data_IF_686583637621
#
_entry.id   IF_686583637621
#
_cell.length_a   1.000
_cell.length_b   1.000
_cell.length_c   1.000
_cell.angle_alpha   90.00
_cell.angle_beta   90.00
_cell.angle_gamma   90.00
#
_symmetry.space_group_name_H-M   'P 1'
#
loop_
_entity.id
_entity.type
_entity.pdbx_description
1 polymer ?
#
# COMPACT_ATOMS: atom_id res chain seq x y z
N UNK A 1 0.21 -4.08 22.62
CA UNK A 1 -0.26 -3.54 21.14
C UNK A 1 -0.51 -4.97 20.81
N UNK A 2 -1.91 -5.17 20.13
CA UNK A 2 -2.38 -5.99 19.51
C UNK A 2 -2.92 -5.99 18.05
N UNK A 3 -2.29 -7.22 17.19
CA UNK A 3 -2.33 -7.33 15.65
C UNK A 3 -4.36 -7.45 16.04
N UNK A 4 -4.78 -6.89 14.65
CA UNK A 4 -6.18 -6.98 14.55
C UNK A 4 -6.34 -7.92 13.66
N UNK A 5 -5.66 -7.64 12.33
CA UNK A 5 -6.04 -8.19 11.23
C UNK A 5 -4.72 -8.63 10.45
N UNK A 6 -4.28 -9.30 9.65
CA UNK A 6 -3.38 -9.43 8.82
C UNK A 6 -3.84 -10.12 7.43
N UNK A 7 -3.38 -9.64 6.20
CA UNK A 7 -3.95 -10.24 4.84
C UNK A 7 -2.14 -10.54 3.74
N UNK A 8 -2.19 -10.83 3.35
CA UNK A 8 -1.06 -11.59 2.41
C UNK A 8 -1.39 -11.58 0.56
N UNK A 9 -1.05 -11.00 -0.44
CA UNK A 9 -1.75 -11.47 -1.88
C UNK A 9 -0.81 -11.77 -2.19
N UNK A 10 -0.74 -12.31 -3.50
CA UNK A 10 0.30 -13.10 -4.33
C UNK A 10 -0.05 -13.08 -5.79
N UNK A 11 0.39 -12.05 -6.26
CA UNK A 11 -0.06 -12.20 -7.66
C UNK A 11 1.10 -12.10 -9.01
N UNK A 12 0.71 -13.41 -9.83
CA UNK A 12 2.35 -13.26 -10.68
C UNK A 12 2.05 -11.94 -11.83
N UNK A 13 3.43 -11.23 -12.01
CA UNK A 13 3.93 -10.90 -12.91
C UNK A 13 3.15 -10.95 -14.25
N UNK A 14 2.81 -11.80 -14.88
CA UNK A 14 2.38 -12.60 -15.97
C UNK A 14 0.67 -11.75 -15.73
N UNK A 15 0.16 -11.44 -14.76
CA UNK A 15 -0.91 -10.93 -14.48
C UNK A 15 -1.03 -9.72 -15.36
N UNK A 16 -1.86 -9.54 -16.34
CA UNK A 16 -2.15 -7.99 -16.73
C UNK A 16 -2.97 -6.93 -16.50
N UNK A 17 -2.58 -6.16 -16.45
CA UNK A 17 -3.24 -4.92 -15.18
C UNK A 17 -4.83 -4.92 -15.33
N UNK A 18 -5.75 -5.20 -16.98
CA UNK A 18 -6.62 -4.80 -16.79
C UNK A 18 -7.58 -6.04 -15.98
N UNK A 19 -7.26 -7.70 -16.11
CA UNK A 19 -7.48 -8.50 -15.13
C UNK A 19 -7.11 -8.36 -13.86
N UNK A 20 -6.58 -7.85 -13.11
CA UNK A 20 -5.83 -7.15 -12.21
C UNK A 20 -7.19 -5.86 -11.57
N UNK A 21 -7.53 -4.78 -12.18
CA UNK A 21 -8.39 -3.93 -11.99
C UNK A 21 -9.76 -4.82 -12.13
N UNK A 22 -10.20 -5.36 -12.78
CA UNK A 22 -11.49 -6.39 -12.83
C UNK A 22 -11.97 -6.97 -11.67
N UNK A 23 -10.34 -8.09 -11.03
CA UNK A 23 -10.68 -8.74 -9.78
C UNK A 23 -10.46 -7.28 -8.48
N UNK A 24 -9.59 -6.65 -8.50
CA UNK A 24 -10.49 -5.81 -7.30
C UNK A 24 -11.38 -4.99 -7.00
N UNK A 25 -11.83 -5.04 -8.47
CA UNK A 25 -13.82 -4.30 -8.75
C UNK A 25 -14.93 -4.89 -8.44
N UNK A 26 -14.13 -6.10 -8.74
CA UNK A 26 -14.96 -6.97 -7.96
C UNK A 26 -15.49 -7.96 -6.76
N UNK A 27 -14.17 -7.98 -5.88
CA UNK A 27 -14.20 -8.01 -4.75
C UNK A 27 -14.54 -6.99 -3.35
N UNK A 28 -14.09 -5.67 -4.44
CA UNK A 28 -14.06 -4.17 -3.27
C UNK A 28 -14.96 -3.11 -3.69
N UNK A 29 -15.26 -3.29 -5.05
CA UNK A 29 -16.30 -2.67 -5.38
C UNK A 29 -16.22 -1.11 -5.30
N UNK A 30 -14.68 -1.20 -5.65
CA UNK A 30 -14.21 0.28 -5.57
C UNK A 30 -14.11 0.87 -7.32
N UNK A 31 -13.62 2.02 -7.45
CA UNK A 31 -13.49 2.46 -8.79
C UNK A 31 -12.11 2.58 -8.86
N UNK A 32 -11.88 1.83 -9.28
CA UNK A 32 -9.81 1.62 -9.66
C UNK A 32 -9.12 2.09 -10.90
N UNK A 33 -9.60 3.26 -11.30
CA UNK A 33 -9.55 3.81 -12.64
C UNK A 33 -8.16 4.64 -12.69
N UNK A 34 -7.07 3.92 -13.79
CA UNK A 34 -5.43 4.71 -14.04
C UNK A 34 -4.73 3.80 -12.79
N UNK A 35 -5.03 3.60 -11.75
CA UNK A 35 -3.70 2.85 -11.22
C UNK A 35 -3.23 1.75 -11.81
N UNK A 36 -1.87 1.89 -11.04
CA UNK A 36 -1.00 0.46 -11.63
C UNK A 36 -0.75 -1.04 -10.46
N UNK A 37 0.09 -1.59 -10.93
CA UNK A 37 -0.49 -3.07 -10.20
C UNK A 37 -0.44 -2.72 -8.51
N UNK A 38 0.96 -1.91 -8.07
CA UNK A 38 0.93 -1.87 -7.25
C UNK A 38 0.21 -1.57 -6.21
N UNK A 39 -0.50 -0.53 -6.44
CA UNK A 39 -1.83 0.52 -6.06
C UNK A 39 -2.47 -0.80 -5.63
N UNK A 40 -3.13 -1.20 -6.81
CA UNK A 40 -4.27 -2.18 -7.02
C UNK A 40 -4.22 -2.99 -5.50
N UNK A 41 -2.53 -4.18 -5.88
CA UNK A 41 -2.98 -5.33 -4.95
C UNK A 41 -2.71 -4.65 -3.67
N UNK A 42 -2.52 -3.35 -3.58
CA UNK A 42 -2.71 -2.84 -1.78
C UNK A 42 -3.99 -2.42 -1.49
N UNK A 43 -4.85 -1.57 -2.62
CA UNK A 43 -6.40 -1.91 -2.15
C UNK A 43 -6.87 -3.18 -1.82
N UNK A 44 -6.32 -4.28 -2.48
CA UNK A 44 -7.04 -5.83 -2.24
C UNK A 44 -6.46 -6.35 -1.02
N UNK A 45 -5.14 -5.94 -0.53
CA UNK A 45 -4.81 -6.48 0.35
C UNK A 45 -5.39 -5.74 1.87
N UNK A 46 -5.48 -4.81 2.10
CA UNK A 46 -5.88 -3.72 2.95
C UNK A 46 -7.30 -4.15 2.89
N UNK A 47 -8.22 -4.09 1.90
CA UNK A 47 -9.85 -3.82 2.12
C UNK A 47 -9.73 -5.50 2.52
N UNK A 48 -9.11 -6.81 2.53
CA UNK A 48 -9.44 -8.04 2.81
C UNK A 48 -8.84 -7.72 4.25
N UNK A 49 -7.68 -7.48 4.60
CA UNK A 49 -7.28 -6.99 6.16
C UNK A 49 -8.17 -6.32 7.03
N UNK A 50 -9.03 -5.24 6.67
CA UNK A 50 -9.84 -4.69 7.44
C UNK A 50 -11.08 -5.30 7.69
N UNK A 51 -11.81 -5.95 6.40
CA UNK A 51 -12.73 -6.63 6.52
C UNK A 51 -13.93 -5.79 7.01
N UNK A 52 -14.92 -5.47 8.33
CA UNK A 52 -15.44 -4.99 8.97
C UNK A 52 -15.18 -4.14 9.86
N UNK A 53 -13.57 -4.34 9.97
CA UNK A 53 -13.07 -3.10 11.22
C UNK A 53 -13.19 -2.23 11.06
N UNK A 54 -13.71 -1.21 11.89
CA UNK A 54 -13.97 0.43 11.90
C UNK A 54 -12.70 0.88 12.09
N UNK A 55 -11.83 1.52 11.14
CA UNK A 55 -10.28 2.41 11.36
C UNK A 55 -10.95 3.35 12.26
N UNK A 56 -9.85 3.87 13.47
CA UNK A 56 -10.30 5.08 14.26
C UNK A 56 -10.13 6.06 13.47
N UNK A 57 -10.20 7.31 13.82
CA UNK A 57 -10.08 8.43 12.85
C UNK A 57 -8.95 9.15 13.23
N UNK A 58 -7.79 8.70 13.85
CA UNK A 58 -6.68 8.78 14.53
C UNK A 58 -5.45 6.80 14.07
N UNK A 59 -5.75 6.81 12.54
CA UNK A 59 -5.09 5.53 12.36
C UNK A 59 -3.99 6.24 11.72
N UNK A 60 -2.94 5.85 11.53
CA UNK A 60 -1.86 6.07 10.56
C UNK A 60 -1.85 5.21 9.84
N UNK A 61 -1.42 5.33 8.56
CA UNK A 61 -0.61 4.76 7.01
C UNK A 61 0.91 4.53 6.94
N UNK A 62 1.69 3.03 7.48
CA UNK A 62 2.89 2.84 7.32
C UNK A 62 3.19 2.06 6.46
N UNK A 63 3.89 2.00 5.28
CA UNK A 63 4.30 1.36 3.98
C UNK A 63 5.84 1.42 3.54
N UNK A 64 5.80 0.60 3.16
CA UNK A 64 7.24 -0.08 2.01
C UNK A 64 7.13 -0.92 1.22
N UNK A 65 8.62 -0.61 0.22
CA UNK A 65 8.71 -1.29 -0.78
C UNK A 65 10.09 -1.16 -0.68
N UNK A 66 10.80 -2.69 -1.47
CA UNK A 66 11.85 -2.66 -1.67
C UNK A 66 12.56 -1.16 -2.58
N UNK A 67 11.80 -1.80 -4.50
CA UNK A 67 11.55 -0.94 -5.39
C UNK A 67 9.97 -0.41 -5.55
N UNK A 68 10.01 0.53 -6.09
CA UNK A 68 9.11 1.32 -6.78
C UNK A 68 8.12 0.74 -7.71
N UNK A 69 6.89 0.67 -8.55
CA UNK A 69 6.58 0.27 -9.65
C UNK A 69 7.64 0.00 -10.92
N UNK A 70 8.78 -1.46 -10.80
CA UNK A 70 9.29 -1.41 -11.99
C UNK A 70 9.45 -1.48 -13.53
N UNK A 71 8.19 -1.84 -13.48
CA UNK A 71 7.47 -1.70 -14.78
C UNK A 71 7.36 -0.51 -14.92
N UNK A 72 6.42 0.45 -14.62
CA UNK A 72 6.01 2.18 -14.42
C UNK A 72 7.41 2.61 -14.98
N UNK A 73 8.78 2.00 -14.02
CA UNK A 73 9.67 2.98 -14.26
C UNK A 73 10.71 2.56 -15.58
N UNK A 74 10.50 1.19 -16.05
CA UNK A 74 11.00 0.67 -16.92
C UNK A 74 10.18 1.38 -18.47
N UNK A 75 9.04 1.52 -18.46
CA UNK A 75 7.93 1.90 -19.62
C UNK A 75 8.53 3.49 -19.50
N UNK A 76 8.67 4.48 -18.31
CA UNK A 76 9.05 5.79 -18.65
C UNK A 76 9.99 5.69 -19.13
N UNK A 77 11.18 5.07 -18.34
CA UNK A 77 12.66 4.99 -19.18
C UNK A 77 12.65 4.49 -20.69
N UNK A 78 11.83 3.80 -21.04
CA UNK A 78 12.17 3.48 -22.29
C UNK A 78 11.26 4.19 -23.66
N UNK A 79 10.10 5.83 -22.97
CA UNK A 79 9.20 6.15 -23.39
C UNK A 79 10.75 7.56 -23.59
N UNK A 80 11.28 8.46 -22.57
CA UNK A 80 12.47 8.73 -22.33
C UNK A 80 13.76 8.69 -23.26
N UNK A 81 13.79 7.26 -23.71
CA UNK A 81 14.90 6.91 -24.56
C UNK A 81 14.32 6.97 -26.02
N UNK A 82 13.75 6.92 -26.70
CA UNK A 82 12.59 6.53 -27.68
C UNK A 82 12.51 8.40 -27.81
N UNK A 83 12.69 9.07 -26.92
CA UNK A 83 12.51 10.62 -27.16
C UNK A 83 10.78 11.21 -27.52
N UNK A 84 9.96 10.13 -26.52
CA UNK A 84 8.87 10.28 -26.29
C UNK A 84 8.61 10.78 -25.11
N UNK A 85 7.31 11.72 -24.99
CA UNK A 85 6.75 12.54 -24.00
C UNK A 85 6.62 11.66 -22.75
N UNK A 86 6.63 11.65 -21.77
CA UNK A 86 6.63 11.04 -20.32
C UNK A 86 5.38 11.48 -19.92
N UNK A 87 4.07 10.44 -19.95
CA UNK A 87 2.61 11.38 -19.56
C UNK A 87 2.70 11.37 -18.06
N UNK A 88 1.69 12.47 -17.79
CA UNK A 88 2.38 12.68 -16.57
C UNK A 88 1.73 12.28 -15.15
N UNK A 89 0.56 11.55 -15.50
CA UNK A 89 0.05 10.75 -14.68
C UNK A 89 0.23 9.36 -14.79
N UNK A 90 2.19 8.98 -15.21
CA UNK A 90 2.70 8.16 -15.25
C UNK A 90 4.06 8.73 -14.19
N UNK A 91 4.20 9.74 -14.52
CA UNK A 91 4.98 10.37 -13.69
C UNK A 91 4.98 10.57 -11.92
N UNK A 92 3.61 10.77 -11.87
CA UNK A 92 2.43 11.09 -10.58
C UNK A 92 2.52 9.55 -10.01
N UNK A 93 2.50 8.20 -10.51
CA UNK A 93 2.16 7.09 -10.07
C UNK A 93 3.70 6.45 -9.84
N UNK A 94 4.54 6.76 -10.25
CA UNK A 94 6.02 6.41 -9.99
C UNK A 94 6.35 7.15 -8.41
N UNK A 95 6.24 8.07 -8.21
CA UNK A 95 6.26 8.39 -6.18
C UNK A 95 5.78 7.57 -5.55
N UNK A 96 6.85 6.41 -4.16
CA UNK A 96 6.21 5.39 -3.50
C UNK A 96 5.46 5.69 -2.64
N UNK A 97 4.91 7.03 -2.50
CA UNK A 97 3.95 7.35 -1.73
C UNK A 97 2.73 7.60 -2.63
N UNK A 98 2.58 7.42 -3.62
CA UNK A 98 1.06 7.58 -4.90
C UNK A 98 0.52 6.73 -4.58
N UNK A 99 0.83 5.41 -4.14
CA UNK A 99 0.09 4.66 -3.54
C UNK A 99 -0.94 4.26 -2.03
N UNK A 100 -0.01 5.22 -1.26
CA UNK A 100 -0.37 5.78 0.22
C UNK A 100 -1.35 6.60 -0.03
N UNK A 101 -1.11 7.33 -0.91
CA UNK A 101 -2.41 8.70 -1.37
C UNK A 101 -3.88 8.11 -1.78
N UNK A 102 -3.41 7.15 -2.28
CA UNK A 102 -5.00 6.04 -2.96
C UNK A 102 -5.67 4.95 -1.65
N UNK A 103 -4.42 4.47 -0.97
CA UNK A 103 -5.22 3.84 0.21
C UNK A 103 -5.49 4.83 1.53
N UNK A 104 -4.70 6.11 1.40
CA UNK A 104 -5.50 6.97 2.67
C UNK A 104 -7.26 7.38 2.54
N UNK A 105 -6.74 8.02 0.82
CA UNK A 105 -8.23 8.56 0.61
C UNK A 105 -9.43 7.36 0.35
N UNK A 106 -8.94 5.84 -0.11
CA UNK A 106 -9.94 5.23 0.24
C UNK A 106 -10.56 4.18 1.32
N UNK A 107 -9.97 4.43 2.37
CA UNK A 107 -10.02 3.24 3.67
C UNK A 107 -10.36 5.06 4.50
N UNK A 108 -10.17 5.92 4.70
CA UNK A 108 -10.40 7.11 5.60
C UNK A 108 -9.61 7.35 6.19
N UNK A 109 -7.90 7.30 6.58
CA UNK A 109 -7.06 6.98 7.27
C UNK A 109 -6.31 8.61 6.95
N UNK A 110 -6.56 9.79 7.95
CA UNK A 110 -6.39 11.46 7.88
C UNK A 110 -5.33 11.33 8.83
N UNK A 111 -4.39 10.15 9.81
CA UNK A 111 -3.27 10.46 10.62
C UNK A 111 -1.94 10.41 9.48
N UNK A 112 -1.00 10.01 10.42
CA UNK A 112 0.70 10.02 9.89
C UNK A 112 0.38 9.19 8.29
N UNK A 113 0.94 9.36 7.23
CA UNK A 113 1.02 8.63 6.17
C UNK A 113 2.58 8.91 5.82
N UNK A 114 3.19 7.37 6.16
CA UNK A 114 4.54 7.24 5.81
C UNK A 114 4.97 6.38 4.67
N UNK A 115 6.05 6.81 3.96
CA UNK A 115 6.55 5.73 2.80
C UNK A 115 7.97 5.78 3.23
N UNK A 116 8.37 4.10 3.18
CA UNK A 116 9.78 4.22 3.70
C UNK A 116 10.17 3.49 1.96
N UNK A 117 11.94 2.89 1.88
CA UNK A 117 12.22 2.27 0.80
C UNK A 117 12.66 1.36 1.78
N UNK A 118 12.81 0.40 1.83
CA UNK A 118 13.34 -0.96 2.97
C UNK A 118 13.16 -2.69 1.88
N UNK A 119 14.11 -2.99 1.65
CA UNK A 119 14.13 -4.82 1.57
C UNK A 119 14.16 -5.26 2.58
N UNK A 120 15.05 -4.70 3.59
CA UNK A 120 15.37 -5.62 4.70
C UNK A 120 13.95 -5.50 6.05
N UNK A 121 13.54 -6.56 6.65
CA UNK A 121 13.00 -6.58 7.84
C UNK A 121 11.72 -5.19 7.64
N UNK A 122 11.41 -4.98 6.48
CA UNK A 122 10.43 -3.91 6.15
C UNK A 122 9.33 -4.05 7.01
N UNK A 123 8.84 -5.01 7.24
CA UNK A 123 7.50 -5.38 8.00
C UNK A 123 7.64 -4.25 9.36
N UNK A 124 8.66 -5.25 9.97
CA UNK A 124 9.43 -4.99 11.58
C UNK A 124 9.90 -3.10 11.78
N UNK A 125 10.57 -3.08 10.39
CA UNK A 125 10.49 -1.29 11.12
C UNK A 125 9.54 -0.58 10.36
N UNK A 126 8.37 -0.78 9.98
CA UNK A 126 7.15 0.07 9.68
C UNK A 126 5.93 -0.01 10.64
N UNK A 127 6.36 -1.27 11.69
CA UNK A 127 5.69 -1.73 12.78
C UNK A 127 6.37 -0.40 13.62
N UNK A 128 7.53 -0.56 13.75
CA UNK A 128 8.38 0.15 15.01
C UNK A 128 8.00 1.58 14.75
N UNK A 129 8.05 2.20 13.29
CA UNK A 129 7.18 3.95 13.23
C UNK A 129 5.80 3.71 14.01
N UNK A 130 5.07 2.85 13.43
CA UNK A 130 3.77 2.67 14.28
C UNK A 130 3.33 2.67 15.63
N UNK A 131 4.24 2.07 16.52
CA UNK A 131 4.43 1.70 17.84
C UNK A 131 4.78 3.24 18.31
N UNK A 132 6.20 3.68 17.74
CA UNK A 132 6.46 5.39 17.94
C UNK A 132 5.46 6.01 17.98
N UNK A 133 4.45 5.78 17.27
CA UNK A 133 3.24 7.13 17.10
C UNK A 133 2.44 6.22 18.23
N UNK A 134 2.13 5.16 18.42
CA UNK A 134 0.65 5.07 19.47
C UNK A 134 1.54 5.05 20.34
N UNK A 135 3.26 4.91 21.10
CA UNK A 135 3.24 5.41 22.09
C UNK A 135 3.20 6.95 22.56
N UNK A 136 3.45 7.55 21.79
CA UNK A 136 3.09 9.04 21.60
C UNK A 136 1.66 9.46 21.40
N UNK A 137 0.80 8.85 21.64
CA UNK A 137 -1.09 8.67 21.74
C UNK A 137 -1.49 9.92 20.93
N UNK A 138 -0.24 9.67 19.41
CA UNK A 138 -0.78 10.44 18.19
C UNK A 138 -1.87 9.09 17.19
N UNK A 139 -1.72 8.34 17.21
CA UNK A 139 -2.55 6.78 16.61
C UNK A 139 -3.42 6.10 17.47
N UNK A 140 -4.67 5.49 17.41
CA UNK A 140 -5.21 4.25 17.60
C UNK A 140 -5.10 3.25 16.74
N UNK A 141 -4.77 2.98 15.64
CA UNK A 141 -4.58 1.78 14.90
C UNK A 141 -3.50 2.58 13.65
N UNK A 142 -2.90 1.21 13.49
CA UNK A 142 -1.72 1.50 12.35
C UNK A 142 -2.24 0.73 11.26
N UNK A 143 -2.05 0.92 10.31
CA UNK A 143 -2.27 0.16 8.53
C UNK A 143 -0.91 0.03 8.55
N UNK A 144 0.11 -1.22 8.01
CA UNK A 144 1.39 -1.77 7.71
C UNK A 144 1.37 -2.37 6.81
N UNK A 145 1.66 -1.54 5.87
CA UNK A 145 1.86 -2.59 4.43
C UNK A 145 3.46 -2.32 3.53
N UNK A 146 3.48 -3.96 3.08
CA UNK A 146 4.51 -3.70 2.43
C UNK A 146 4.54 -4.55 1.39
N UNK A 147 5.49 -4.25 -0.09
CA UNK A 147 5.30 -4.69 -1.53
C UNK A 147 6.63 -5.38 -1.42
N UNK A 148 6.58 -6.26 -2.18
CA UNK A 148 7.63 -7.14 -2.46
C UNK A 148 7.38 -7.44 -3.69
N UNK A 149 8.18 -7.54 -5.07
CA UNK A 149 8.27 -7.95 -6.18
C UNK A 149 9.63 -8.58 -6.90
N UNK A 150 9.60 -9.79 -7.02
CA UNK A 150 10.86 -10.09 -7.84
C UNK A 150 10.63 -10.59 -9.05
N UNK A 151 11.55 -11.25 -10.38
CA UNK A 151 10.87 -11.60 -11.39
C UNK A 151 9.70 -11.72 -12.04
N UNK A 152 8.95 -12.93 -10.83
CA UNK A 152 7.86 -13.50 -11.15
C UNK A 152 6.35 -13.30 -10.93
N UNK A 153 6.74 -12.72 -9.27
CA UNK A 153 5.56 -12.40 -8.54
C UNK A 153 5.70 -11.06 -7.67
N UNK A 154 4.18 -10.18 -7.95
CA UNK A 154 3.83 -8.96 -6.94
C UNK A 154 3.02 -9.32 -5.45
N UNK A 155 3.71 -9.00 -4.50
CA UNK A 155 3.61 -9.52 -3.21
C UNK A 155 2.95 -7.90 -2.93
N UNK A 156 2.01 -7.93 -1.41
CA UNK A 156 1.66 -7.06 -0.45
C UNK A 156 1.31 -7.54 0.70
N UNK A 157 2.00 -7.69 1.90
CA UNK A 157 1.46 -7.75 3.55
C UNK A 157 0.89 -6.73 3.45
N UNK A 158 -0.25 -6.97 4.39
CA UNK A 158 -0.90 -6.02 5.71
C UNK A 158 -1.08 -6.96 6.79
N UNK A 159 -0.90 -5.57 7.70
CA UNK A 159 -0.91 -6.03 9.03
C UNK A 159 -2.00 -4.54 9.42
N UNK A 160 -3.02 -4.86 10.86
CA UNK A 160 -3.91 -4.05 10.59
C UNK A 160 -3.45 -4.09 12.32
N UNK A 161 -2.94 -3.22 13.53
CA UNK A 161 -2.36 -2.93 14.71
C UNK A 161 -3.10 -1.70 15.33
N UNK A 162 -2.92 -2.30 16.82
CA UNK A 162 -4.19 -1.38 17.73
C UNK A 162 -3.35 -1.65 19.41
N UNK A 163 -3.34 0.28 19.69
CA UNK A 163 -2.74 0.51 20.41
C UNK A 163 -3.76 -0.54 21.97
N UNK A 164 -3.01 -1.41 22.49
CA UNK A 164 -3.38 -2.06 23.62
C UNK A 164 -3.92 -1.26 25.16
N UNK A 165 -3.85 -0.04 25.16
CA UNK A 165 -3.91 0.72 26.36
C UNK A 165 -4.60 2.11 25.91
N UNK A 166 -5.71 3.17 26.57
CA UNK A 166 -6.61 2.13 27.73
C UNK A 166 -8.13 2.15 26.73
N UNK A 167 -8.44 1.24 27.64
CA UNK A 167 -10.32 1.31 27.86
C UNK A 167 -10.24 2.29 28.41
N UNK A 168 -10.91 3.42 27.89
CA UNK A 168 -11.48 4.20 29.10
C UNK A 168 -12.77 3.58 29.22
#
# INVERSE_FOLDING_TARGET
MKELATSHISFEKSLDIKSLRQQVKQETGLVVRRMDAFTLIALLAVYRAKGDIQLSKRCGLYSCADYFSSELMQSMLRDMHNAHAIKPLSFVASVGNAANYYLANTFGIDGPNIFLGSSEQAMVKNQVLAEADMGSNLIDHGVVVVWQEDEKVRQCWVKIIENDGFSS
#
